data_IF_497195911272
#
_entry.id   IF_497195911272
#
_cell.length_a   1.000
_cell.length_b   1.000
_cell.length_c   1.000
_cell.angle_alpha   90.00
_cell.angle_beta   90.00
_cell.angle_gamma   90.00
#
_symmetry.space_group_name_H-M   'P 1'
#
loop_
_entity.id
_entity.type
_entity.pdbx_description
1 polymer ?
#
# COMPACT_ATOMS: atom_id res chain seq x y z
N UNK A 1 15.37 -6.90 17.01
CA UNK A 1 14.42 -6.80 15.62
C UNK A 1 15.17 -5.26 15.49
N UNK A 2 15.96 -5.41 14.26
CA UNK A 2 16.73 -3.92 13.15
C UNK A 2 15.45 -3.55 12.63
N UNK A 3 14.77 -4.74 11.96
CA UNK A 3 14.10 -4.98 10.81
C UNK A 3 12.57 -4.28 10.91
N UNK A 4 11.91 -3.93 12.08
CA UNK A 4 10.58 -4.12 12.32
C UNK A 4 9.47 -2.68 11.60
N UNK A 5 10.71 -1.99 11.22
CA UNK A 5 9.99 -0.54 10.57
C UNK A 5 9.87 -1.22 9.27
N UNK A 6 10.66 -1.69 8.41
CA UNK A 6 10.22 -2.37 7.22
C UNK A 6 9.15 -3.44 7.19
N UNK A 7 8.67 -4.55 8.70
CA UNK A 7 7.57 -5.23 8.45
C UNK A 7 6.23 -4.21 8.91
N UNK A 8 5.63 -3.52 9.19
CA UNK A 8 5.26 -2.55 9.67
C UNK A 8 4.68 -1.82 8.34
N UNK A 9 5.37 -1.18 7.58
CA UNK A 9 5.01 -0.42 6.11
C UNK A 9 4.46 -1.76 5.11
N UNK A 10 4.87 -2.77 5.28
CA UNK A 10 5.17 -3.84 4.33
C UNK A 10 3.67 -4.64 4.33
N UNK A 11 3.30 -4.69 5.50
CA UNK A 11 2.04 -5.30 6.13
C UNK A 11 0.56 -4.26 5.26
N UNK A 12 0.75 -3.00 6.14
CA UNK A 12 -0.34 -1.98 5.79
C UNK A 12 -0.52 -1.82 4.15
N UNK A 13 0.94 -1.73 3.85
CA UNK A 13 0.87 -1.07 2.14
C UNK A 13 0.24 -2.73 1.20
N UNK A 14 0.33 -4.07 1.76
CA UNK A 14 -0.26 -4.78 0.92
C UNK A 14 -1.65 -4.68 0.55
N UNK A 15 -2.48 -3.79 1.18
CA UNK A 15 -3.61 -3.31 0.45
C UNK A 15 -3.37 -3.03 -0.99
N UNK A 16 -2.72 -2.44 -1.34
CA UNK A 16 -2.51 -1.69 -2.84
C UNK A 16 -2.42 -2.71 -3.66
N UNK A 17 -1.47 -3.78 -3.42
CA UNK A 17 -1.33 -5.10 -4.04
C UNK A 17 -2.79 -5.64 -4.48
N UNK A 18 -3.52 -6.05 -3.64
CA UNK A 18 -4.96 -6.24 -3.48
C UNK A 18 -5.91 -5.53 -4.48
N UNK A 19 -5.47 -4.17 -4.68
CA UNK A 19 -5.88 -3.08 -5.45
C UNK A 19 -5.54 -3.81 -7.01
N UNK A 20 -4.42 -3.67 -7.16
CA UNK A 20 -3.68 -4.12 -8.84
C UNK A 20 -3.70 -5.27 -9.13
N UNK A 21 -4.08 -6.16 -8.20
CA UNK A 21 -4.42 -7.11 -8.70
C UNK A 21 -6.43 -7.39 -9.16
N UNK A 22 -7.13 -7.02 -8.38
CA UNK A 22 -8.17 -6.55 -8.68
C UNK A 22 -8.47 -5.47 -10.27
N UNK A 23 -7.59 -4.46 -10.53
CA UNK A 23 -7.98 -4.09 -11.73
C UNK A 23 -7.04 -4.48 -12.84
N UNK A 24 -6.50 -5.60 -12.38
CA UNK A 24 -6.21 -6.52 -13.75
C UNK A 24 -7.39 -7.20 -13.93
N UNK A 25 -8.23 -7.44 -12.89
CA UNK A 25 -9.04 -8.42 -13.29
C UNK A 25 -10.19 -7.64 -13.77
N UNK A 26 -10.43 -6.48 -13.35
CA UNK A 26 -11.53 -5.41 -14.26
C UNK A 26 -11.26 -5.43 -15.22
N UNK A 27 -9.96 -5.43 -15.45
CA UNK A 27 -9.81 -5.52 -17.28
C UNK A 27 -9.85 -6.25 -18.35
N UNK A 28 -10.12 -7.54 -17.54
CA UNK A 28 -9.89 -8.67 -18.34
C UNK A 28 -11.68 -8.81 -18.27
N UNK A 29 -12.19 -8.57 -17.27
CA UNK A 29 -13.52 -9.27 -17.11
C UNK A 29 -14.82 -8.12 -17.83
N UNK A 30 -14.33 -6.76 -17.98
CA UNK A 30 -15.54 -5.62 -17.88
C UNK A 30 -14.93 -4.56 -18.58
N UNK A 31 -13.72 -5.19 -19.10
CA UNK A 31 -13.76 -4.01 -20.74
C UNK A 31 -13.36 -4.21 -22.13
N UNK A 32 -14.38 -4.09 -22.62
CA UNK A 32 -14.72 -4.19 -24.08
C UNK A 32 -13.54 -2.86 -24.90
N UNK A 33 -12.48 -2.72 -23.88
CA UNK A 33 -11.67 -1.59 -25.13
C UNK A 33 -10.84 -2.32 -25.60
N UNK A 34 -11.67 -1.72 -27.30
CA UNK A 34 -10.87 -2.44 -28.33
C UNK A 34 -9.28 -1.46 -28.64
N UNK A 35 -9.58 -0.03 -28.05
CA UNK A 35 -8.44 0.55 -28.44
C UNK A 35 -7.46 0.50 -27.70
N UNK A 36 -6.10 0.33 -28.40
CA UNK A 36 -4.80 0.02 -27.80
C UNK A 36 -4.50 0.92 -27.16
N UNK A 37 -4.55 2.25 -27.63
CA UNK A 37 -4.34 3.72 -26.75
C UNK A 37 -4.54 3.58 -25.08
N UNK A 38 -6.18 3.71 -25.20
CA UNK A 38 -7.05 3.43 -23.63
C UNK A 38 -6.76 2.49 -23.20
N UNK A 39 -5.92 1.07 -22.95
CA UNK A 39 -5.44 0.45 -22.53
C UNK A 39 -4.18 0.98 -22.17
N UNK A 40 -3.38 1.23 -22.90
CA UNK A 40 -2.19 1.34 -22.19
C UNK A 40 -2.19 3.02 -21.22
N UNK A 41 -2.87 3.67 -21.33
CA UNK A 41 -3.25 4.61 -20.33
C UNK A 41 -4.31 4.62 -19.26
N UNK A 42 -4.86 3.20 -18.87
CA UNK A 42 -5.55 2.45 -18.25
C UNK A 42 -4.59 2.35 -17.54
N UNK A 43 -3.75 1.26 -17.77
CA UNK A 43 -2.87 0.57 -17.02
C UNK A 43 -1.98 1.58 -16.24
N UNK A 44 -1.58 2.44 -17.20
CA UNK A 44 -0.67 3.45 -15.91
C UNK A 44 -1.25 4.51 -14.96
N UNK A 45 -2.77 4.87 -15.61
CA UNK A 45 -3.20 5.44 -14.35
C UNK A 45 -3.23 4.76 -12.92
N UNK A 46 -3.78 3.22 -13.29
CA UNK A 46 -3.76 2.20 -11.96
C UNK A 46 -2.94 2.04 -11.54
N UNK A 47 -1.32 1.70 -11.93
CA UNK A 47 -0.06 1.87 -11.90
C UNK A 47 0.31 2.65 -10.86
N UNK A 48 -0.01 4.16 -11.70
CA UNK A 48 0.54 5.17 -10.55
C UNK A 48 -0.17 5.51 -9.02
N UNK A 49 -1.73 4.94 -9.95
CA UNK A 49 -2.28 4.61 -8.01
C UNK A 49 -2.46 4.23 -7.20
N UNK A 50 -2.14 2.71 -8.03
CA UNK A 50 -1.89 1.65 -6.58
C UNK A 50 -0.50 2.01 -5.92
N UNK A 51 0.64 2.49 -6.60
CA UNK A 51 2.07 3.15 -6.33
C UNK A 51 1.84 4.05 -5.06
N UNK A 52 0.57 4.91 -5.73
CA UNK A 52 0.34 6.42 -4.70
C UNK A 52 -0.42 5.72 -2.73
N UNK A 53 -1.35 4.33 -3.31
CA UNK A 53 -2.08 3.88 -1.92
C UNK A 53 -1.06 3.29 -1.44
N UNK A 54 0.22 2.36 -2.22
CA UNK A 54 0.85 1.80 -1.48
C UNK A 54 1.95 2.63 -0.64
N UNK A 55 2.58 3.26 -1.28
CA UNK A 55 3.22 4.43 -0.55
C UNK A 55 2.47 5.36 0.93
N UNK A 56 0.88 5.91 0.42
CA UNK A 56 0.29 6.35 1.56
C UNK A 56 -0.42 5.22 3.04
N UNK A 57 -0.81 4.03 2.56
CA UNK A 57 -1.38 3.22 3.39
C UNK A 57 0.18 2.53 3.81
N UNK A 58 1.29 2.35 3.69
CA UNK A 58 2.46 1.79 4.04
C UNK A 58 2.84 3.11 4.89
N UNK A 59 2.80 4.86 5.10
CA UNK A 59 3.35 5.39 5.61
C UNK A 59 2.44 5.53 6.89
N UNK A 60 1.48 5.67 6.44
CA UNK A 60 0.09 5.43 7.60
C UNK A 60 0.73 4.17 8.93
N UNK A 61 0.71 3.57 8.07
CA UNK A 61 0.83 2.05 9.21
C UNK A 61 2.12 1.75 9.79
N UNK A 62 3.16 2.36 9.04
CA UNK A 62 4.41 2.71 9.93
C UNK A 62 4.02 3.79 10.72
N UNK A 63 4.05 5.42 10.61
CA UNK A 63 3.81 5.88 11.86
C UNK A 63 2.68 5.63 12.97
N UNK A 64 2.12 4.75 12.55
CA UNK A 64 1.20 4.02 14.08
C UNK A 64 1.34 3.59 14.49
N UNK A 65 2.55 2.37 13.83
CA UNK A 65 3.41 1.43 15.09
C UNK A 65 4.69 2.27 15.29
N UNK A 66 5.30 3.35 14.80
CA UNK A 66 6.03 4.17 15.77
C UNK A 66 5.89 4.93 16.63
N UNK A 67 4.29 4.93 16.93
CA UNK A 67 3.79 5.78 17.71
C UNK A 67 3.21 4.84 18.82
N UNK A 68 3.06 3.74 18.96
CA UNK A 68 2.87 2.72 19.62
C UNK A 68 4.16 2.30 20.27
N UNK A 69 5.02 1.84 19.55
CA UNK A 69 6.64 2.03 19.94
C UNK A 69 7.22 3.35 21.06
N UNK A 70 6.98 4.35 20.82
CA UNK A 70 7.28 5.07 21.64
C UNK A 70 6.60 4.85 22.79
N UNK A 71 5.07 5.10 23.04
CA UNK A 71 3.87 4.99 24.13
C UNK A 71 4.34 3.68 25.49
N UNK A 72 4.77 2.85 24.65
CA UNK A 72 5.97 1.52 25.54
C UNK A 72 7.07 2.00 26.33
N UNK A 73 7.74 2.68 25.52
CA UNK A 73 8.72 2.83 25.86
C UNK A 73 8.82 3.69 27.31
N UNK A 74 7.88 5.04 27.04
CA UNK A 74 7.32 5.89 27.50
C UNK A 74 7.24 5.30 28.95
N UNK A 75 6.07 4.59 28.72
CA UNK A 75 5.37 3.91 30.13
C UNK A 75 6.22 2.95 30.86
N UNK A 76 7.71 2.47 30.24
CA UNK A 76 8.29 2.27 30.93
C UNK A 76 9.04 3.02 32.26
N UNK A 77 8.55 3.36 33.27
CA UNK A 77 9.59 3.81 34.74
C UNK A 77 10.60 2.95 34.71
N UNK A 78 11.78 3.38 34.54
CA UNK A 78 13.25 3.47 34.80
C UNK A 78 13.13 3.68 36.64
N UNK A 79 12.30 2.63 37.36
CA UNK A 79 12.58 2.91 38.60
C UNK A 79 14.19 2.00 39.68
#
# INVERSE_FOLDING_TARGET
>A
DYNWWWRSFLTSGFTAVYFFFYSIYYFSSKLEISDGASTFLYFGYTIMLTCILFLFTGTIGFLACFWFVRIIYSVIKVD
#
